data_IF_138533795885
#
_entry.id   IF_138533795885
#
_cell.length_a   1.000
_cell.length_b   1.000
_cell.length_c   1.000
_cell.angle_alpha   90.00
_cell.angle_beta   90.00
_cell.angle_gamma   90.00
#
_symmetry.space_group_name_H-M   'P 1'
#
loop_
_entity.id
_entity.type
_entity.pdbx_description
1 polymer ?
#
# COMPACT_ATOMS: atom_id res chain seq x y z
N UNK A 1 -7.60 10.98 16.14
CA UNK A 1 -8.01 11.15 14.08
C UNK A 1 -7.52 9.79 13.58
N UNK A 2 -8.51 9.63 12.65
CA UNK A 2 -8.36 8.08 11.81
C UNK A 2 -7.65 8.36 10.51
N UNK A 3 -7.08 7.77 9.97
CA UNK A 3 -6.34 7.95 8.70
C UNK A 3 -6.32 6.27 7.92
N UNK A 4 -6.42 6.53 6.64
CA UNK A 4 -5.65 4.95 6.44
C UNK A 4 -4.84 5.35 5.18
N UNK A 5 -4.30 3.61 5.38
CA UNK A 5 -3.12 3.36 4.40
C UNK A 5 -3.72 2.32 3.42
N UNK A 6 -3.49 2.10 2.34
CA UNK A 6 -2.90 1.51 1.30
C UNK A 6 -1.48 1.06 0.75
N UNK A 7 -1.70 -0.18 1.03
CA UNK A 7 -0.22 -0.84 0.39
C UNK A 7 -0.27 -1.70 -0.48
N UNK A 8 0.58 -0.93 -2.11
CA UNK A 8 0.10 -1.93 -3.40
C UNK A 8 1.02 -2.89 -3.60
N UNK A 9 1.08 -4.19 -3.10
CA UNK A 9 2.13 -5.08 -3.20
C UNK A 9 2.12 -5.69 -4.40
N UNK A 10 2.87 -6.59 -4.66
CA UNK A 10 3.35 -7.40 -5.90
C UNK A 10 2.21 -8.36 -5.66
N UNK A 11 1.51 -8.80 -4.84
CA UNK A 11 0.58 -10.16 -4.92
C UNK A 11 -0.80 -9.65 -4.02
N UNK A 12 -0.50 -9.17 -3.03
CA UNK A 12 -1.88 -9.00 -1.99
C UNK A 12 -1.19 -6.49 -2.14
N UNK A 13 -2.59 -6.22 -1.99
CA UNK A 13 -3.23 -5.24 -1.83
C UNK A 13 -4.08 -5.09 -0.68
N UNK A 14 -3.24 -4.26 0.29
CA UNK A 14 -3.94 -4.29 1.52
C UNK A 14 -4.44 -2.88 1.76
N UNK A 15 -5.60 -2.63 2.77
CA UNK A 15 -6.14 -1.01 3.40
C UNK A 15 -5.73 -1.63 4.84
N UNK A 16 -5.41 -0.62 5.16
CA UNK A 16 -5.41 -0.42 6.82
C UNK A 16 -5.94 1.02 7.51
N UNK A 17 -6.64 0.81 8.43
CA UNK A 17 -7.54 2.24 8.95
C UNK A 17 -6.84 2.30 10.43
N UNK A 18 -6.74 2.96 10.85
CA UNK A 18 -5.23 3.48 12.50
C UNK A 18 -6.61 4.57 12.56
N UNK A 19 -6.60 4.66 14.41
CA UNK A 19 -6.70 6.14 14.86
C UNK A 19 -5.55 6.40 15.69
N UNK A 20 -4.83 7.51 15.62
CA UNK A 20 -4.28 8.30 16.35
C UNK A 20 -4.49 8.30 17.62
N UNK A 21 -3.70 8.43 18.74
CA UNK A 21 -4.04 7.94 20.31
C UNK A 21 -3.49 9.05 20.74
N UNK A 22 -4.60 10.44 21.41
CA UNK A 22 -4.06 11.56 22.42
C UNK A 22 -2.64 11.67 23.14
N UNK A 23 -2.32 10.20 24.07
CA UNK A 23 -0.91 10.25 24.64
C UNK A 23 0.17 9.58 23.76
N UNK A 24 0.06 9.75 22.51
CA UNK A 24 1.10 9.40 20.86
C UNK A 24 0.64 7.55 20.84
N UNK A 25 1.09 7.20 19.66
CA UNK A 25 0.80 6.00 19.05
C UNK A 25 -0.30 5.91 18.24
N UNK A 26 -1.00 4.82 17.45
CA UNK A 26 -2.14 4.45 17.14
C UNK A 26 -2.63 3.17 17.42
N UNK A 27 -3.88 3.02 17.23
CA UNK A 27 -4.87 1.84 16.97
C UNK A 27 -4.88 1.65 15.92
N UNK A 28 -5.22 -0.15 14.96
CA UNK A 28 -5.56 -0.31 14.26
C UNK A 28 -7.14 -1.06 14.44
N UNK A 29 -7.67 0.05 13.72
CA UNK A 29 -9.40 -0.20 13.84
C UNK A 29 -9.96 -1.30 12.57
N UNK A 30 -9.26 -1.67 11.61
CA UNK A 30 -10.04 -2.02 10.26
C UNK A 30 -8.41 -2.60 9.38
N UNK A 31 -8.37 -3.73 8.75
CA UNK A 31 -7.36 -4.08 7.90
C UNK A 31 -8.21 -5.40 6.97
N UNK A 32 -8.10 -5.15 5.46
CA UNK A 32 -8.53 -5.40 4.73
C UNK A 32 -7.80 -5.94 3.56
N UNK A 33 -7.56 -7.07 2.75
CA UNK A 33 -6.50 -7.59 1.89
C UNK A 33 -7.62 -8.12 1.08
N UNK A 34 -6.89 -7.62 -0.42
CA UNK A 34 -7.24 -8.53 -1.89
C UNK A 34 -5.81 -9.01 -2.27
N UNK A 35 -5.96 -10.03 -2.60
CA UNK A 35 -4.94 -10.68 -3.21
C UNK A 35 -4.89 -10.44 -5.23
N UNK A 36 -4.68 -9.26 -4.90
CA UNK A 36 -4.75 -8.80 -6.92
C UNK A 36 -3.29 -9.39 -7.49
N UNK A 37 -2.87 -10.49 -7.07
CA UNK A 37 -1.72 -10.48 -7.54
C UNK A 37 -0.64 -10.02 -8.94
N UNK A 38 -0.67 -8.45 -9.00
CA UNK A 38 -0.19 -7.91 -10.05
C UNK A 38 1.08 -8.24 -10.92
N UNK A 39 1.93 -9.12 -10.21
CA UNK A 39 3.05 -9.73 -10.59
C UNK A 39 2.87 -10.65 -11.73
N UNK A 40 1.50 -11.36 -11.69
CA UNK A 40 1.05 -12.28 -12.86
C UNK A 40 0.69 -11.50 -13.92
N UNK A 41 0.86 -9.76 -13.96
CA UNK A 41 0.07 -8.73 -14.85
C UNK A 41 1.46 -8.38 -15.72
N UNK A 42 2.39 -8.54 -14.87
CA UNK A 42 3.93 -7.91 -15.55
C UNK A 42 4.15 -8.42 -16.46
N UNK A 43 4.69 -8.45 -17.56
CA UNK A 43 5.15 -9.01 -18.73
C UNK A 43 6.03 -8.06 -19.56
N UNK A 44 7.92 -8.79 -19.84
CA UNK A 44 8.63 -8.12 -20.28
C UNK A 44 9.16 -6.64 -19.17
N UNK A 45 8.97 -6.83 -18.11
CA UNK A 45 8.93 -5.59 -17.05
C UNK A 45 7.58 -4.40 -17.42
N UNK A 46 6.55 -4.51 -18.15
CA UNK A 46 6.04 -3.65 -17.86
C UNK A 46 4.35 -4.34 -17.65
N UNK A 47 3.66 -3.12 -16.59
CA UNK A 47 2.58 -4.03 -15.94
C UNK A 47 1.70 -3.68 -17.24
N UNK A 48 0.65 -4.62 -17.54
CA UNK A 48 -0.38 -4.44 -18.35
C UNK A 48 -1.51 -3.59 -18.36
N UNK A 49 -2.57 -3.12 -19.03
CA UNK A 49 -3.62 -2.30 -18.64
C UNK A 49 -4.64 -2.64 -17.76
N UNK A 50 -4.71 -4.26 -18.03
CA UNK A 50 -5.43 -5.19 -16.96
C UNK A 50 -5.27 -5.08 -15.90
N UNK A 51 -3.92 -5.09 -15.74
CA UNK A 51 -3.00 -4.97 -14.35
C UNK A 51 -3.47 -3.86 -13.90
N UNK A 52 -3.29 -2.93 -14.58
CA UNK A 52 -3.67 -1.16 -13.52
C UNK A 52 -4.82 -1.39 -13.46
N UNK A 53 -5.64 -2.12 -14.08
CA UNK A 53 -7.31 -1.91 -13.73
C UNK A 53 -7.86 -3.12 -12.66
N UNK A 54 -6.97 -3.53 -12.20
CA UNK A 54 -7.31 -4.59 -11.55
C UNK A 54 -6.71 -3.76 -10.40
N UNK A 55 -5.78 -3.06 -10.27
CA UNK A 55 -4.93 -2.06 -9.06
C UNK A 55 -6.32 -1.16 -8.93
N UNK A 56 -7.08 -0.67 -9.73
CA UNK A 56 -8.06 0.40 -9.69
C UNK A 56 -8.98 -0.07 -9.22
N UNK A 57 -9.52 -1.62 -9.50
CA UNK A 57 -10.45 -1.81 -8.83
C UNK A 57 -10.79 -2.37 -7.60
N UNK A 58 -9.52 -2.96 -6.97
CA UNK A 58 -9.17 -2.66 -5.57
C UNK A 58 -9.05 -1.38 -5.01
N UNK A 59 -8.47 -0.47 -5.52
CA UNK A 59 -8.75 1.14 -4.84
C UNK A 59 -10.34 1.08 -4.59
N UNK A 60 -10.91 1.21 -5.45
CA UNK A 60 -12.14 1.85 -5.44
C UNK A 60 -13.03 0.83 -4.57
N UNK A 61 -12.90 -0.62 -4.34
CA UNK A 61 -13.72 -1.37 -3.63
C UNK A 61 -12.86 -0.60 -2.38
N UNK A 62 -11.76 -0.71 -1.74
CA UNK A 62 -11.18 0.17 -0.36
C UNK A 62 -12.30 1.59 -0.39
N UNK A 63 -12.38 2.03 -0.87
CA UNK A 63 -12.71 3.45 -0.91
C UNK A 63 -14.02 3.57 -0.82
N UNK A 64 -14.64 2.39 -0.92
CA UNK A 64 -16.00 2.23 -0.61
C UNK A 64 -16.22 1.91 0.88
N UNK A 65 -15.40 1.36 1.23
CA UNK A 65 -15.06 0.49 2.69
C UNK A 65 -14.76 1.91 3.51
N UNK A 66 -13.68 2.46 3.24
CA UNK A 66 -13.20 4.37 4.21
C UNK A 66 -14.56 4.87 4.56
N UNK A 67 -15.31 5.17 3.82
CA UNK A 67 -16.72 5.68 3.90
C UNK A 67 -17.70 5.44 5.28
N UNK A 68 -17.31 4.19 5.15
CA UNK A 68 -17.85 3.55 6.63
C UNK A 68 -17.51 3.92 7.97
N UNK A 69 -16.27 5.05 7.63
CA UNK A 69 -15.36 5.05 8.93
C UNK A 69 -14.95 6.67 8.55
N UNK A 70 -15.67 7.28 7.51
CA UNK A 70 -16.02 8.97 7.49
C UNK A 70 -14.59 9.14 6.98
N UNK A 71 -13.88 8.72 5.69
CA UNK A 71 -12.73 9.00 5.55
C UNK A 71 -12.76 8.91 3.84
N UNK A 72 -12.23 9.64 3.24
CA UNK A 72 -12.65 10.20 1.71
C UNK A 72 -11.30 9.77 0.62
N UNK A 73 -10.00 9.65 1.49
CA UNK A 73 -9.04 8.93 0.69
C UNK A 73 -8.46 8.22 1.60
N UNK A 74 -7.46 7.11 1.13
CA UNK A 74 -6.50 6.67 1.68
C UNK A 74 -4.60 7.45 1.44
N UNK A 75 -3.93 6.75 1.97
CA UNK A 75 -2.55 7.16 1.66
C UNK A 75 -2.12 5.93 1.21
N UNK A 76 -1.75 5.93 -0.21
CA UNK A 76 -1.56 5.04 -1.25
C UNK A 76 0.11 5.11 -1.89
N UNK A 77 0.66 3.79 -0.96
CA UNK A 77 1.77 3.74 -1.54
C UNK A 77 2.10 2.73 -2.32
N UNK A 78 3.08 2.10 -2.86
CA UNK A 78 3.44 1.22 -3.55
C UNK A 78 4.79 0.95 -3.09
N UNK A 79 5.19 -0.36 -3.77
CA UNK A 79 6.60 -0.76 -3.32
C UNK A 79 7.17 -1.58 -4.68
N UNK A 80 7.67 -2.37 -4.30
CA UNK A 80 8.52 -3.59 -5.56
C UNK A 80 7.61 -3.36 -7.25
N UNK A 81 5.89 -3.76 -6.76
CA UNK A 81 4.87 -3.37 -7.84
C UNK A 81 4.95 -2.45 -8.74
N UNK A 82 5.33 -1.87 -8.48
CA UNK A 82 5.25 -0.25 -9.13
C UNK A 82 6.35 0.37 -9.43
N UNK A 83 7.62 0.12 -8.50
CA UNK A 83 9.05 0.02 -8.37
C UNK A 83 10.07 0.00 -9.22
N UNK A 84 9.29 -1.44 -9.56
CA UNK A 84 10.09 -2.39 -10.57
C UNK A 84 9.97 -2.56 -12.09
N UNK A 85 9.08 -2.17 -12.28
CA UNK A 85 8.40 -1.96 -13.48
C UNK A 85 9.15 -0.75 -14.70
N UNK A 86 8.91 -0.98 -15.87
CA UNK A 86 9.32 -0.02 -16.82
C UNK A 86 8.38 0.96 -16.98
N UNK A 87 7.27 0.51 -16.86
CA UNK A 87 6.19 2.45 -16.75
C UNK A 87 5.47 1.94 -15.60
N UNK A 88 6.46 2.85 -14.74
CA UNK A 88 5.65 3.46 -13.30
C UNK A 88 4.44 4.70 -13.64
N UNK A 89 5.12 5.56 -14.53
CA UNK A 89 5.15 6.75 -13.71
C UNK A 89 3.65 6.43 -15.08
N UNK A 90 3.16 6.13 -16.25
CA UNK A 90 1.90 5.58 -16.79
C UNK A 90 1.58 4.85 -15.93
N UNK A 91 1.76 4.10 -15.26
CA UNK A 91 0.48 3.24 -14.36
C UNK A 91 -0.11 3.87 -12.96
N UNK A 92 0.99 4.57 -11.90
CA UNK A 92 0.69 6.00 -11.31
C UNK A 92 -0.22 6.73 -11.77
N UNK A 93 -0.02 7.21 -12.97
CA UNK A 93 -0.98 8.74 -13.46
C UNK A 93 -2.31 7.87 -13.72
N UNK A 94 -2.37 6.61 -14.45
CA UNK A 94 -3.62 6.07 -15.12
C UNK A 94 -4.34 5.54 -13.59
N UNK A 95 -3.85 5.31 -12.53
CA UNK A 95 -4.34 4.98 -11.17
C UNK A 95 -5.22 6.36 -10.65
N UNK A 96 -4.48 6.94 -10.65
CA UNK A 96 -4.79 8.58 -9.84
C UNK A 96 -5.88 9.24 -11.28
N UNK A 97 -6.00 8.87 -12.02
CA UNK A 97 -7.07 9.54 -12.94
C UNK A 97 -7.86 8.58 -12.95
N UNK A 98 -7.90 6.90 -12.81
CA UNK A 98 -9.21 6.20 -12.15
C UNK A 98 -9.59 6.47 -10.88
N UNK A 99 -8.76 6.81 -10.60
CA UNK A 99 -9.49 6.29 -8.36
C UNK A 99 -9.53 7.94 -7.74
N UNK A 100 -8.67 8.96 -8.32
CA UNK A 100 -8.66 10.22 -7.88
C UNK A 100 -7.15 10.26 -6.89
N UNK A 101 -6.58 9.02 -6.49
CA UNK A 101 -5.82 9.12 -5.28
C UNK A 101 -4.19 9.01 -6.02
N UNK A 102 -3.61 10.04 -5.71
CA UNK A 102 -1.94 9.40 -5.59
C UNK A 102 -1.11 8.34 -5.49
N UNK A 103 -0.56 8.00 -5.81
CA UNK A 103 0.11 7.29 -5.86
C UNK A 103 2.02 7.36 -5.24
N UNK A 104 2.30 6.80 -4.14
CA UNK A 104 3.39 7.32 -3.62
C UNK A 104 4.59 5.95 -3.91
N UNK A 105 5.40 5.94 -4.92
CA UNK A 105 6.07 4.76 -5.16
C UNK A 105 6.99 4.89 -4.27
N UNK A 106 7.47 4.32 -2.78
CA UNK A 106 8.41 4.20 -2.00
C UNK A 106 10.00 3.79 -2.63
N UNK A 107 11.30 4.23 -2.53
CA UNK A 107 12.24 3.47 -2.38
C UNK A 107 12.36 2.36 -2.15
N UNK A 108 13.02 1.05 -2.19
CA UNK A 108 13.54 0.46 -1.22
C UNK A 108 14.28 -0.01 0.05
N UNK A 109 15.15 1.40 0.32
CA UNK A 109 15.52 1.67 1.34
C UNK A 109 14.82 2.35 2.11
N UNK A 110 13.21 3.51 1.50
CA UNK A 110 12.85 3.60 2.94
C UNK A 110 11.34 2.96 3.02
N UNK A 111 11.41 2.07 2.65
CA UNK A 111 11.01 0.77 2.79
C UNK A 111 11.23 -0.49 3.54
N UNK A 112 12.59 -0.60 4.08
CA UNK A 112 13.23 -1.17 4.76
C UNK A 112 13.08 0.18 6.34
N UNK A 113 13.81 1.23 5.86
CA UNK A 113 13.48 1.88 7.26
C UNK A 113 12.43 1.96 7.63
N UNK A 114 10.74 1.96 7.22
CA UNK A 114 9.92 2.21 7.38
C UNK A 114 9.33 0.31 8.33
N UNK A 115 9.55 -0.56 7.54
CA UNK A 115 9.60 -2.10 8.31
C UNK A 115 10.55 -2.36 9.48
N UNK A 116 11.66 -1.61 9.46
CA UNK A 116 12.14 -1.04 10.50
C UNK A 116 11.89 -0.51 11.89
N UNK A 117 11.10 0.11 11.75
CA UNK A 117 10.43 1.52 12.63
C UNK A 117 8.95 0.10 13.07
N UNK A 118 8.56 -0.27 12.38
CA UNK A 118 7.08 -0.68 12.33
C UNK A 118 7.62 -2.37 13.64
N UNK A 119 8.20 -2.92 12.92
CA UNK A 119 9.22 -3.70 13.60
C UNK A 119 9.53 -3.53 15.45
N UNK A 120 10.08 -2.49 15.69
CA UNK A 120 10.22 -1.87 17.07
C UNK A 120 9.31 -1.67 17.68
N UNK A 121 8.13 -0.61 17.01
CA UNK A 121 7.43 -0.32 17.97
C UNK A 121 6.70 -1.51 18.36
N UNK A 122 6.29 -2.96 17.52
CA UNK A 122 5.98 -4.01 17.74
C UNK A 122 6.49 -5.13 18.59
N UNK A 123 8.01 -5.10 19.03
CA UNK A 123 8.73 -5.74 19.98
C UNK A 123 9.41 -4.89 21.04
N UNK A 124 9.97 -5.07 21.97
CA UNK A 124 10.67 -4.71 23.05
C UNK A 124 12.14 -4.93 22.45
N UNK A 125 12.62 -5.24 21.31
CA UNK A 125 13.73 -5.74 21.08
C UNK A 125 14.55 -4.60 20.99
N UNK A 126 15.87 -3.96 21.53
CA UNK A 126 16.64 -3.44 20.92
C UNK A 126 17.84 -3.54 20.00
N UNK A 127 18.03 -4.46 19.47
CA UNK A 127 19.20 -5.36 18.58
C UNK A 127 18.55 -6.59 17.90
N UNK A 128 19.11 -6.65 16.40
CA UNK A 128 18.64 -7.66 15.95
C UNK A 128 19.00 -7.20 14.79
N UNK A 129 18.46 -7.98 13.58
CA UNK A 129 17.76 -8.31 12.47
C UNK A 129 16.94 -8.38 11.77
N UNK A 130 16.47 -7.70 10.67
CA UNK A 130 14.96 -7.99 10.66
C UNK A 130 14.91 -8.49 8.72
N UNK A 131 14.51 -9.59 8.54
CA UNK A 131 13.94 -10.34 7.20
C UNK A 131 12.38 -9.77 7.04
N UNK A 132 12.44 -9.02 5.96
CA UNK A 132 10.84 -8.86 5.11
C UNK A 132 10.51 -9.75 3.79
N UNK A 133 10.09 -10.60 4.18
CA UNK A 133 9.57 -11.64 2.82
C UNK A 133 8.62 -11.45 2.35
N UNK A 134 8.27 -10.44 1.24
CA UNK A 134 7.34 -10.00 0.91
C UNK A 134 6.39 -10.91 0.19
N UNK A 135 4.75 -11.10 0.52
CA UNK A 135 4.07 -12.33 -0.36
C UNK A 135 2.74 -11.56 -0.83
#
# INVERSE_FOLDING_TARGET
MKFAIVDLGSNTIRLSVYNTLPEGGFDLLFSEKEMAGLVSYVHGGVLSPEGIQRACGAIRDFQALLRLFDLDAPHLFATASLRNIRNTEEAVEQIRAATGVGVDVISGELEARLGYYGARTATDLQDGAMFDIGG
#
